data_IF_548709460293
#
_entry.id   IF_548709460293
#
_cell.length_a   1.000
_cell.length_b   1.000
_cell.length_c   1.000
_cell.angle_alpha   90.00
_cell.angle_beta   90.00
_cell.angle_gamma   90.00
#
_symmetry.space_group_name_H-M   'P 1'
#
loop_
_entity.id
_entity.type
_entity.pdbx_description
1 polymer ?
#
# COMPACT_ATOMS: atom_id res chain seq x y z
N UNK A 1 -10.35 -26.97 23.60
CA UNK A 1 -10.64 -25.32 22.71
C UNK A 1 -9.48 -24.85 22.71
N UNK A 2 -8.58 -25.51 21.63
CA UNK A 2 -7.46 -24.58 21.86
C UNK A 2 -7.65 -23.92 20.45
N UNK A 3 -7.61 -22.49 21.11
CA UNK A 3 -6.87 -21.19 21.23
C UNK A 3 -5.98 -21.03 19.94
N UNK A 4 -5.34 -21.00 18.94
CA UNK A 4 -4.72 -21.00 17.72
C UNK A 4 -4.02 -19.65 18.20
N UNK A 5 -3.10 -20.05 18.73
CA UNK A 5 -2.42 -19.14 19.04
C UNK A 5 -1.57 -18.49 17.39
N UNK A 6 -1.75 -17.86 16.54
CA UNK A 6 -0.98 -17.92 15.18
C UNK A 6 0.26 -16.79 16.17
N UNK A 7 1.26 -17.69 15.80
CA UNK A 7 2.38 -17.14 16.10
C UNK A 7 2.75 -15.56 15.34
N UNK A 8 2.30 -14.71 15.65
CA UNK A 8 2.17 -13.49 15.27
C UNK A 8 4.02 -12.95 15.52
N UNK A 9 4.92 -12.73 14.43
CA UNK A 9 6.19 -12.05 15.22
C UNK A 9 6.26 -11.11 15.86
N UNK A 10 6.42 -10.78 17.58
CA UNK A 10 6.45 -9.98 17.86
C UNK A 10 7.21 -8.38 17.59
N UNK A 11 8.54 -8.76 16.71
CA UNK A 11 8.82 -7.99 15.94
C UNK A 11 8.88 -6.94 14.97
N UNK A 12 7.95 -7.64 14.01
CA UNK A 12 7.07 -7.44 12.88
C UNK A 12 6.07 -6.90 13.02
N UNK A 13 4.99 -7.10 14.55
CA UNK A 13 4.10 -6.09 14.95
C UNK A 13 4.76 -5.03 15.72
N UNK A 14 5.91 -4.80 16.59
CA UNK A 14 6.65 -3.61 16.42
C UNK A 14 7.18 -3.01 15.62
N UNK A 15 7.71 -3.11 14.24
CA UNK A 15 8.04 -2.69 13.26
C UNK A 15 7.02 -1.68 13.14
N UNK A 16 6.13 -2.58 12.00
CA UNK A 16 4.45 -1.48 11.30
C UNK A 16 4.00 -1.02 12.54
N UNK A 17 3.80 -1.17 13.82
CA UNK A 17 3.01 -0.37 14.83
C UNK A 17 3.64 1.30 14.80
N UNK A 18 5.38 0.83 15.07
CA UNK A 18 6.19 2.17 14.70
C UNK A 18 5.77 3.15 14.03
N UNK A 19 5.56 2.22 12.33
CA UNK A 19 6.06 2.65 10.93
C UNK A 19 4.82 3.52 11.08
N UNK A 20 3.36 3.19 11.61
CA UNK A 20 2.21 3.85 11.59
C UNK A 20 1.66 4.22 12.65
N UNK A 21 3.12 5.06 13.79
CA UNK A 21 2.49 5.99 14.44
C UNK A 21 1.40 5.38 15.94
N UNK A 22 1.57 4.18 15.96
CA UNK A 22 0.56 3.12 17.02
C UNK A 22 -1.24 3.64 16.61
N UNK A 23 -1.27 3.65 15.34
CA UNK A 23 -2.39 3.89 14.98
C UNK A 23 -2.99 3.23 13.36
N UNK A 24 -4.18 2.23 13.06
CA UNK A 24 -4.62 1.88 12.21
C UNK A 24 -4.75 2.80 11.18
N UNK A 25 -3.79 2.11 9.89
CA UNK A 25 -3.74 3.17 8.54
C UNK A 25 -4.91 3.85 8.05
N UNK A 26 -6.06 3.10 8.29
CA UNK A 26 -7.63 3.78 7.52
C UNK A 26 -8.23 4.22 8.99
N UNK A 27 -8.78 3.48 9.94
CA UNK A 27 -9.26 3.60 10.76
C UNK A 27 -9.01 4.98 11.83
N UNK A 28 -7.76 4.88 12.15
CA UNK A 28 -7.00 5.96 13.24
C UNK A 28 -6.92 5.35 14.27
N UNK A 29 -7.66 3.91 14.51
CA UNK A 29 -7.75 3.43 16.04
C UNK A 29 -6.56 3.47 16.65
N UNK A 30 -6.63 3.31 17.84
CA UNK A 30 -5.69 3.34 18.92
C UNK A 30 -4.92 1.31 18.65
N UNK A 31 -3.91 1.69 19.31
CA UNK A 31 -2.67 0.36 19.00
C UNK A 31 -3.30 -0.73 19.45
N UNK A 32 -4.43 -1.05 20.94
CA UNK A 32 -4.88 -2.27 21.33
C UNK A 32 -6.08 -2.92 20.58
N UNK A 33 -6.51 -2.19 19.54
CA UNK A 33 -7.74 -2.78 18.42
C UNK A 33 -6.91 -3.21 16.99
N UNK A 34 -5.67 -3.11 17.08
CA UNK A 34 -4.90 -3.05 15.66
C UNK A 34 -3.75 -4.10 15.74
N UNK A 35 -3.43 -4.63 14.79
CA UNK A 35 -2.33 -5.90 14.57
C UNK A 35 -1.95 -5.45 12.70
N UNK A 36 -0.65 -5.87 13.07
CA UNK A 36 0.38 -5.80 12.24
C UNK A 36 -0.33 -6.89 10.56
N UNK A 37 -0.78 -6.71 9.55
CA UNK A 37 -1.21 -7.28 8.53
C UNK A 37 0.01 -7.11 7.50
N UNK A 38 0.10 -8.55 6.73
CA UNK A 38 0.94 -8.47 5.24
C UNK A 38 0.47 -7.58 4.24
N UNK A 39 0.99 -6.69 3.58
CA UNK A 39 0.41 -6.75 2.22
C UNK A 39 0.08 -7.48 1.14
N UNK A 40 0.72 -8.57 1.24
CA UNK A 40 1.14 -10.00 0.62
C UNK A 40 0.31 -10.72 1.32
N UNK A 41 -1.17 -11.30 2.07
CA UNK A 41 -1.29 -12.28 3.51
C UNK A 41 -0.55 -13.29 2.85
N UNK A 42 -0.67 -13.99 1.53
CA UNK A 42 -0.06 -15.07 1.61
C UNK A 42 1.91 -15.66 1.76
N UNK A 43 2.40 -13.86 1.82
CA UNK A 43 3.89 -13.79 1.75
C UNK A 43 4.31 -13.50 3.06
N UNK A 44 4.35 -14.37 4.24
CA UNK A 44 5.37 -14.14 5.53
C UNK A 44 6.39 -13.01 5.43
N UNK A 45 6.51 -12.45 4.58
CA UNK A 45 7.83 -11.56 4.79
C UNK A 45 7.95 -10.74 5.44
N UNK A 46 8.26 -10.97 6.87
CA UNK A 46 7.99 -9.80 8.12
C UNK A 46 9.05 -8.66 7.98
N UNK A 47 8.72 -7.65 7.19
CA UNK A 47 9.39 -6.43 6.53
C UNK A 47 8.57 -5.27 6.64
N UNK A 48 9.17 -4.56 6.86
CA UNK A 48 8.07 -2.63 6.72
C UNK A 48 7.54 -2.63 5.37
N UNK A 49 8.77 -2.91 4.37
CA UNK A 49 7.71 -2.69 2.88
C UNK A 49 6.80 -3.79 2.45
N UNK A 50 6.65 -4.42 3.55
CA UNK A 50 5.44 -5.55 3.50
C UNK A 50 4.12 -5.40 4.48
N UNK A 51 4.04 -4.48 5.10
CA UNK A 51 3.39 -4.29 6.32
C UNK A 51 2.30 -3.02 5.71
N UNK A 52 1.23 -3.68 6.87
CA UNK A 52 0.73 -2.17 7.04
C UNK A 52 -0.23 -2.44 8.54
N UNK A 53 -0.55 -1.51 9.73
CA UNK A 53 -1.17 -1.75 10.40
C UNK A 53 -2.83 -1.44 10.42
N UNK A 54 -3.65 -2.28 10.78
CA UNK A 54 -4.83 -2.36 10.74
C UNK A 54 -5.40 -3.31 12.23
N UNK A 55 -7.00 -1.97 11.76
CA UNK A 55 -7.90 -2.38 13.66
C UNK A 55 -8.25 -4.14 12.51
N UNK A 56 -8.63 -5.16 13.60
CA UNK A 56 -8.81 -6.67 13.22
C UNK A 56 -10.09 -6.48 12.58
N UNK A 57 -10.73 -5.66 12.37
CA UNK A 57 -11.67 -5.68 11.33
C UNK A 57 -11.59 -5.58 10.28
N UNK A 58 -10.67 -4.33 10.37
CA UNK A 58 -9.94 -4.21 8.62
C UNK A 58 -9.14 -5.24 8.39
N UNK A 59 -8.19 -6.09 8.87
CA UNK A 59 -7.33 -6.84 8.90
C UNK A 59 -7.98 -7.98 7.97
N UNK A 60 -9.11 -8.56 8.84
CA UNK A 60 -9.95 -9.70 8.35
C UNK A 60 -10.52 -9.79 7.21
N UNK A 61 -10.74 -8.11 6.59
CA UNK A 61 -11.82 -8.14 5.62
C UNK A 61 -10.55 -7.93 4.41
N UNK A 62 -9.74 -7.49 5.04
CA UNK A 62 -8.58 -7.49 3.98
C UNK A 62 -7.65 -9.11 3.45
N UNK A 63 -7.63 -9.85 4.60
CA UNK A 63 -7.23 -11.16 3.96
C UNK A 63 -8.14 -11.76 3.70
N UNK A 64 -9.56 -11.19 3.55
CA UNK A 64 -10.81 -11.94 2.54
C UNK A 64 -10.43 -11.34 1.29
N UNK A 65 -9.94 -10.82 0.77
CA UNK A 65 -9.90 -9.91 -0.44
C UNK A 65 -11.34 -9.10 -0.91
N UNK A 66 -11.76 -8.59 0.28
CA UNK A 66 -12.76 -7.46 0.07
C UNK A 66 -12.53 -6.15 -0.36
N UNK A 67 -11.59 -6.07 0.27
CA UNK A 67 -10.53 -5.00 -0.46
C UNK A 67 -9.47 -4.74 -0.64
N UNK A 68 -8.47 -4.33 -1.04
CA UNK A 68 -7.11 -3.64 -1.58
C UNK A 68 -6.75 -2.54 -1.91
N UNK A 69 -5.07 -2.66 -1.96
CA UNK A 69 -4.73 -1.35 -2.10
C UNK A 69 -4.56 -0.82 -3.42
N UNK A 70 -4.99 0.18 -3.93
CA UNK A 70 -5.22 0.64 -5.51
C UNK A 70 -3.47 1.07 -5.84
N UNK A 71 -2.65 0.00 -6.69
CA UNK A 71 -1.84 0.66 -6.95
C UNK A 71 -1.61 1.60 -8.08
N UNK A 72 -2.86 1.77 -8.53
CA UNK A 72 -3.21 3.11 -9.86
C UNK A 72 -2.90 4.67 -9.64
N UNK A 73 -3.32 4.56 -7.95
CA UNK A 73 -3.70 5.79 -6.84
C UNK A 73 -2.33 6.74 -6.40
N UNK A 74 -1.50 5.55 -6.79
CA UNK A 74 -0.08 5.94 -6.06
C UNK A 74 -0.19 7.91 -6.38
N UNK A 75 0.09 8.43 -5.05
CA UNK A 75 0.41 10.13 -5.56
C UNK A 75 1.83 10.48 -4.00
N UNK A 76 2.33 11.22 -4.68
CA UNK A 76 3.22 11.30 -3.52
C UNK A 76 2.60 12.68 -2.71
N UNK A 77 3.10 12.69 -1.34
CA UNK A 77 2.56 13.39 -0.41
C UNK A 77 3.01 14.90 -0.51
N UNK A 78 2.81 15.84 -0.95
CA UNK A 78 3.39 17.04 -1.06
C UNK A 78 3.59 17.71 0.11
N UNK A 79 2.73 17.47 1.47
CA UNK A 79 2.92 18.17 2.73
C UNK A 79 3.72 17.47 3.76
N UNK A 80 4.46 15.84 3.03
CA UNK A 80 5.36 15.15 3.90
C UNK A 80 6.23 14.52 2.88
N UNK A 81 7.21 14.68 2.52
CA UNK A 81 8.28 14.46 2.02
C UNK A 81 8.77 12.89 1.97
N UNK A 82 9.31 12.22 0.84
CA UNK A 82 9.02 11.03 0.90
C UNK A 82 8.20 9.56 1.46
N UNK A 83 6.96 10.33 1.58
CA UNK A 83 5.64 9.82 1.67
C UNK A 83 4.67 10.02 0.32
N UNK A 84 4.14 8.43 -0.39
CA UNK A 84 3.01 7.94 -1.15
C UNK A 84 1.75 7.85 0.02
N UNK A 85 1.01 8.30 -0.94
CA UNK A 85 -0.39 8.19 -0.60
C UNK A 85 -1.07 7.35 -1.39
N UNK A 86 -2.23 6.17 -1.25
CA UNK A 86 -2.87 5.41 -2.18
C UNK A 86 -4.33 5.59 -1.43
N UNK A 87 -5.49 5.27 -2.00
CA UNK A 87 -6.74 4.96 -2.00
C UNK A 87 -6.70 2.76 -2.11
N UNK A 88 -7.91 2.70 -1.69
CA UNK A 88 -8.14 1.32 -1.60
C UNK A 88 -9.20 1.43 -2.33
N UNK A 89 -9.46 0.01 -3.15
CA UNK A 89 -10.62 -0.44 -4.06
C UNK A 89 -11.28 -1.75 -3.02
N UNK A 90 -12.68 -1.34 -3.24
CA UNK A 90 -13.63 -2.68 -2.31
C UNK A 90 -14.71 -3.23 -3.54
N UNK A 91 -14.27 -4.67 -3.39
CA UNK A 91 -15.15 -5.66 -4.75
C UNK A 91 -16.39 -5.39 -4.52
N UNK A 92 -16.96 -5.43 -5.73
CA UNK A 92 -18.31 -5.20 -6.41
C UNK A 92 -19.16 -5.97 -5.73
N UNK A 93 -18.46 -7.29 -5.30
CA UNK A 93 -19.29 -8.52 -4.54
C UNK A 93 -19.91 -8.08 -3.11
N UNK A 94 -19.24 -7.06 -2.50
CA UNK A 94 -19.59 -6.62 -1.57
C UNK A 94 -20.51 -4.98 -0.92
N UNK A 95 -19.79 -3.98 -2.66
CA UNK A 95 -21.17 -2.87 -2.11
C UNK A 95 -21.73 -2.80 -1.86
N UNK A 96 -23.32 -3.60 -2.05
CA UNK A 96 -24.23 -3.84 -1.43
C UNK A 96 -24.51 -3.86 -0.07
N UNK A 97 -23.26 -4.67 0.49
CA UNK A 97 -23.14 -5.07 1.83
C UNK A 97 -22.76 -4.26 2.99
N UNK A 98 -23.24 -3.44 4.22
CA UNK A 98 -23.27 -2.77 5.22
C UNK A 98 -21.98 -3.00 6.01
N UNK A 99 -20.66 -2.84 5.71
CA UNK A 99 -19.39 -3.35 6.05
C UNK A 99 -18.55 -2.34 6.72
N UNK A 100 -17.82 -2.43 7.32
CA UNK A 100 -17.24 -0.62 7.96
C UNK A 100 -15.94 -0.02 7.05
N UNK A 101 -15.71 -0.80 6.13
CA UNK A 101 -14.68 -0.63 5.18
C UNK A 101 -15.18 0.37 3.95
N UNK A 102 -16.62 0.85 3.90
CA UNK A 102 -17.03 1.55 3.10
C UNK A 102 -17.13 3.21 3.61
N UNK A 103 -16.63 2.83 5.07
CA UNK A 103 -16.62 4.41 5.30
C UNK A 103 -14.59 4.65 5.03
N UNK A 104 -14.36 3.98 4.77
CA UNK A 104 -12.89 4.47 4.46
C UNK A 104 -12.92 4.66 2.64
N UNK A 105 -13.80 4.12 2.05
CA UNK A 105 -13.72 4.36 0.26
C UNK A 105 -13.09 5.27 -0.57
N UNK A 106 -13.02 6.55 0.39
CA UNK A 106 -12.54 8.08 0.19
C UNK A 106 -11.22 8.32 0.71
N UNK A 107 -10.45 7.45 1.04
CA UNK A 107 -9.59 7.63 2.59
C UNK A 107 -8.32 7.26 1.54
N UNK A 108 -7.01 7.95 2.09
CA UNK A 108 -5.92 7.56 1.69
C UNK A 108 -5.05 7.22 2.60
N UNK A 109 -4.14 6.08 2.60
CA UNK A 109 -3.65 5.53 3.60
C UNK A 109 -1.71 6.28 3.00
N UNK A 110 -1.08 7.12 3.68
CA UNK A 110 0.13 7.61 3.78
C UNK A 110 1.34 6.80 4.57
N UNK A 111 2.20 6.90 3.78
CA UNK A 111 3.25 5.39 3.52
C UNK A 111 4.56 6.18 3.29
N UNK A 112 5.35 5.80 3.94
CA UNK A 112 7.11 5.89 4.23
C UNK A 112 7.69 4.79 3.04
N UNK A 113 7.42 3.77 3.50
CA UNK A 113 8.31 2.38 3.37
C UNK A 113 7.84 1.14 2.40
N UNK A 114 6.58 1.27 1.72
CA UNK A 114 5.80 0.33 0.93
C UNK A 114 6.54 0.21 -0.15
N UNK A 115 6.71 -0.92 -0.51
CA UNK A 115 6.98 -1.54 -1.79
C UNK A 115 5.93 -1.72 -2.54
N UNK A 116 5.89 -0.91 -3.70
CA UNK A 116 4.93 -1.23 -5.09
C UNK A 116 4.80 -2.23 -5.51
N UNK A 117 6.15 -3.10 -5.74
CA UNK A 117 6.01 -4.53 -5.65
C UNK A 117 4.82 -5.66 -5.21
N UNK A 118 4.95 -5.01 -4.15
CA UNK A 118 4.22 -6.28 -2.75
C UNK A 118 2.55 -5.34 -3.10
N UNK A 119 2.68 -3.75 -3.46
CA UNK A 119 1.16 -3.46 -3.67
C UNK A 119 0.83 -4.14 -5.17
N UNK A 120 1.41 -4.18 -5.57
CA UNK A 120 0.93 -4.85 -7.15
C UNK A 120 0.84 -6.43 -7.10
N UNK A 121 1.69 -6.82 -6.61
CA UNK A 121 1.28 -8.65 -6.15
C UNK A 121 0.20 -8.81 -5.08
N UNK A 122 0.04 -7.94 -4.31
CA UNK A 122 -1.52 -8.12 -3.71
C UNK A 122 -3.06 -7.56 -4.27
N UNK A 123 -2.51 -6.53 -5.04
CA UNK A 123 -3.80 -6.36 -6.22
C UNK A 123 -3.80 -7.50 -7.26
N UNK A 124 -2.91 -8.14 -7.59
CA UNK A 124 -2.92 -8.89 -8.68
C UNK A 124 -4.27 -10.14 -7.96
N UNK A 125 -3.51 -10.75 -6.94
CA UNK A 125 -4.40 -12.01 -5.97
C UNK A 125 -5.78 -11.07 -5.82
N UNK A 126 -6.44 -10.15 -5.52
CA UNK A 126 -7.31 -9.37 -5.09
C UNK A 126 -8.41 -9.86 -6.40
N UNK A 127 -7.41 -9.47 -7.54
CA UNK A 127 -8.14 -9.02 -8.85
C UNK A 127 -8.73 -10.43 -9.27
N UNK A 128 -7.83 -11.69 -9.16
CA UNK A 128 -7.69 -12.72 -9.21
C UNK A 128 -9.18 -13.55 -8.72
N UNK A 129 -9.09 -13.38 -7.36
CA UNK A 129 -9.67 -13.66 -6.37
C UNK A 129 -11.47 -13.13 -6.34
N UNK A 130 -11.58 -12.03 -6.93
CA UNK A 130 -13.20 -10.91 -7.39
C UNK A 130 -13.32 -11.21 -8.18
N UNK A 131 -12.46 -11.27 -9.95
CA UNK A 131 -12.71 -11.10 -10.98
C UNK A 131 -12.56 -11.82 -12.45
N UNK A 132 -12.25 -13.47 -11.54
CA UNK A 132 -11.23 -14.48 -12.37
C UNK A 132 -11.81 -14.71 -13.61
N UNK A 133 -13.04 -14.24 -13.92
CA UNK A 133 -13.79 -14.13 -15.57
C UNK A 133 -12.91 -12.89 -16.55
N UNK A 134 -12.70 -12.02 -15.84
CA UNK A 134 -12.46 -10.29 -16.54
C UNK A 134 -10.61 -10.02 -15.76
N UNK A 135 -10.00 -10.92 -15.61
CA UNK A 135 -8.65 -10.96 -15.24
C UNK A 135 -7.69 -11.04 -16.30
N UNK A 136 -7.63 -10.10 -17.00
CA UNK A 136 -6.52 -9.65 -17.82
C UNK A 136 -5.97 -8.61 -17.37
N UNK A 137 -5.22 -8.42 -15.88
CA UNK A 137 -4.40 -7.61 -15.38
C UNK A 137 -3.18 -7.55 -16.60
N UNK A 138 -3.12 -6.42 -17.46
CA UNK A 138 -2.22 -5.81 -17.93
C UNK A 138 -1.00 -5.93 -16.53
N UNK A 139 -0.05 -6.08 -16.61
CA UNK A 139 0.89 -6.14 -15.90
C UNK A 139 1.05 -4.54 -15.49
N UNK A 140 0.64 -4.05 -14.78
CA UNK A 140 1.62 -2.64 -14.06
C UNK A 140 3.01 -2.84 -14.25
N UNK A 141 3.38 -3.89 -14.29
CA UNK A 141 5.23 -3.99 -14.04
C UNK A 141 5.78 -3.03 -15.00
N UNK A 142 4.98 -3.85 -16.39
CA UNK A 142 5.19 -4.01 -17.92
C UNK A 142 5.13 -2.86 -18.18
N UNK A 143 4.52 -1.67 -17.64
CA UNK A 143 4.86 -0.45 -18.01
C UNK A 143 6.42 0.15 -17.95
N UNK A 144 7.19 -0.19 -18.93
CA UNK A 144 8.59 0.31 -18.50
C UNK A 144 8.65 1.68 -17.86
N UNK A 145 8.95 1.88 -17.15
CA UNK A 145 9.21 3.17 -16.10
C UNK A 145 10.09 4.33 -17.17
N UNK A 146 8.90 4.74 -17.86
CA UNK A 146 9.60 5.58 -19.08
C UNK A 146 9.93 7.05 -18.24
N UNK A 147 9.94 7.07 -17.33
CA UNK A 147 10.91 7.82 -15.90
C UNK A 147 12.15 8.14 -16.46
N UNK A 148 12.94 9.00 -16.84
CA UNK A 148 14.41 9.08 -16.92
C UNK A 148 14.74 9.98 -15.74
N UNK A 149 16.06 9.73 -15.40
CA UNK A 149 17.12 9.68 -14.28
C UNK A 149 17.41 10.92 -14.24
N UNK A 150 17.46 11.97 -13.50
CA UNK A 150 18.40 13.23 -13.59
C UNK A 150 19.72 12.90 -13.69
N UNK A 151 20.28 13.46 -14.12
CA UNK A 151 22.11 13.10 -14.13
C UNK A 151 22.88 13.51 -13.42
N UNK A 152 22.10 14.64 -12.65
CA UNK A 152 22.94 15.41 -11.54
C UNK A 152 22.81 14.63 -10.07
N UNK A 153 21.41 14.12 -9.96
CA UNK A 153 20.75 14.00 -8.70
C UNK A 153 19.77 12.24 -8.57
N UNK A 154 20.13 12.01 -9.86
CA UNK A 154 19.49 10.61 -9.89
C UNK A 154 18.23 10.09 -9.88
N UNK A 155 17.46 11.07 -9.84
CA UNK A 155 16.04 10.82 -8.96
C UNK A 155 15.43 10.63 -10.70
N UNK A 156 14.32 10.17 -10.61
CA UNK A 156 13.57 9.23 -12.28
C UNK A 156 11.99 10.67 -12.01
N UNK A 157 12.19 11.75 -12.90
CA UNK A 157 11.12 12.19 -13.31
C UNK A 157 10.17 11.54 -15.06
N UNK A 158 9.18 12.41 -15.09
CA UNK A 158 8.65 12.34 -16.26
C UNK A 158 9.21 12.67 -17.09
N UNK A 159 9.20 12.36 -18.78
CA UNK A 159 10.05 12.69 -20.12
C UNK A 159 9.54 14.82 -19.86
N UNK A 160 8.56 15.48 -19.10
CA UNK A 160 8.35 16.37 -19.51
C UNK A 160 9.26 17.26 -18.11
N UNK A 161 8.54 16.53 -16.65
CA UNK A 161 9.10 16.81 -15.76
C UNK A 161 10.79 17.02 -15.73
N UNK A 162 11.74 15.91 -16.16
CA UNK A 162 12.95 16.10 -16.24
C UNK A 162 13.33 17.09 -16.79
N UNK A 163 12.69 17.29 -18.18
CA UNK A 163 13.81 19.06 -18.41
C UNK A 163 13.38 20.27 -17.86
N UNK A 164 12.20 20.26 -16.98
CA UNK A 164 11.93 21.73 -15.97
C UNK A 164 13.29 21.48 -14.56
N UNK A 165 13.21 20.08 -14.09
CA UNK A 165 13.68 19.66 -13.05
C UNK A 165 15.42 19.98 -13.49
N UNK A 166 16.10 19.36 -14.58
CA UNK A 166 17.37 19.57 -15.00
C UNK A 166 17.62 20.78 -14.49
N UNK A 167 16.94 21.73 -15.03
CA UNK A 167 17.17 23.35 -15.42
C UNK A 167 17.49 24.21 -14.27
N UNK A 168 16.79 23.34 -12.94
CA UNK A 168 16.70 23.66 -11.53
C UNK A 168 16.81 22.69 -10.72
N UNK A 169 17.71 21.88 -10.94
CA UNK A 169 18.60 20.43 -9.70
C UNK A 169 19.87 21.40 -8.93
N UNK A 170 19.13 21.23 -7.40
CA UNK A 170 20.10 22.01 -6.71
C UNK A 170 21.63 21.38 -6.61
N UNK A 171 22.04 20.38 -7.74
CA UNK A 171 23.09 19.36 -7.76
C UNK A 171 23.93 19.41 -9.15
N UNK A 172 23.04 20.48 -9.90
CA UNK A 172 23.87 20.64 -11.23
C UNK A 172 24.86 21.55 -11.36
N UNK A 173 25.24 22.16 -9.91
CA UNK A 173 26.88 23.15 -9.65
C UNK A 173 27.63 22.72 -8.79
N UNK A 174 27.67 21.80 -8.49
CA UNK A 174 28.40 20.60 -8.06
C UNK A 174 29.54 20.05 -8.72
#
# INVERSE_FOLDING_TARGET
MDLLKTSRNPQFRNLICKAFSFKCALSGMDEIQCEAAHIIPKDRNDTAPNGMFLSRELHSSYDRYIWCINPTSERICEHRPGFSSYTIEISDKYKEKKLSIHNYKYKSIEVKSWSREFIVKAYRDYKQENYPEDFQYNDVSSKEDNRVKCEYCGIKYTKKGIKIHQSKCPRKDN
#
